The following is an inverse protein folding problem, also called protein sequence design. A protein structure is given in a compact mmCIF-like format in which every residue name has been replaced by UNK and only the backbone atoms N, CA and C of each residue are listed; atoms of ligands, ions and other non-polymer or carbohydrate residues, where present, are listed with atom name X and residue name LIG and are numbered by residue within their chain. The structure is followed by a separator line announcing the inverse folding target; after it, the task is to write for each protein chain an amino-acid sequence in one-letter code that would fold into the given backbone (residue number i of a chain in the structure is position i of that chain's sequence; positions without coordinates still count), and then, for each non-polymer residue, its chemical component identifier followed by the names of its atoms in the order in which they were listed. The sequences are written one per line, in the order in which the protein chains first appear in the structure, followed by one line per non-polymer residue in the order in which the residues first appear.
data_IF_137280086680
#
_entry.id   IF_137280086680
#
_cell.length_a   1.000
_cell.length_b   1.000
_cell.length_c   1.000
_cell.angle_alpha   90.00
_cell.angle_beta   90.00
_cell.angle_gamma   90.00
#
_symmetry.space_group_name_H-M   'P 1'
#
loop_
_entity.id
_entity.type
_entity.pdbx_description
1 polymer ?
#
# COMPACT_ATOMS: atom_id res chain seq x y z
N UNK A 1 15.02 24.21 -0.64
CA UNK A 1 14.16 23.25 0.21
C UNK A 1 12.73 23.40 -0.12
N UNK A 2 12.57 24.62 0.38
CA UNK A 2 10.86 25.04 0.44
C UNK A 2 10.50 24.95 -1.23
N UNK A 3 11.23 25.24 -2.28
CA UNK A 3 11.77 25.55 -3.58
C UNK A 3 11.42 24.04 -4.09
N UNK A 4 11.72 23.31 -4.02
CA UNK A 4 11.93 21.87 -4.03
C UNK A 4 10.46 20.80 -3.53
N UNK A 5 10.03 21.67 -2.67
CA UNK A 5 8.73 20.64 -2.60
C UNK A 5 7.63 21.32 -3.07
N UNK A 6 7.51 22.53 -3.46
CA UNK A 6 6.39 23.10 -3.78
C UNK A 6 6.46 22.23 -5.67
N UNK A 7 7.84 22.92 -6.01
CA UNK A 7 7.78 21.94 -7.25
C UNK A 7 7.91 20.41 -7.25
N UNK A 8 7.98 19.73 -6.25
CA UNK A 8 7.45 18.15 -6.22
C UNK A 8 5.56 18.14 -6.06
N UNK A 9 5.28 18.94 -5.63
CA UNK A 9 3.70 19.20 -5.52
C UNK A 9 3.24 19.70 -7.18
N UNK A 10 3.71 20.16 -7.69
CA UNK A 10 2.81 20.74 -9.24
C UNK A 10 3.59 19.82 -9.72
N UNK A 11 4.46 18.97 -10.01
CA UNK A 11 4.56 18.11 -11.35
C UNK A 11 4.57 16.51 -10.74
N UNK A 12 4.42 16.02 -9.28
CA UNK A 12 3.39 14.96 -9.35
C UNK A 12 2.33 14.82 -8.72
N UNK A 13 1.33 16.50 -8.72
CA UNK A 13 -0.25 16.78 -8.36
C UNK A 13 -0.87 15.37 -9.02
N UNK A 14 -0.32 14.97 -10.44
CA UNK A 14 -1.64 14.10 -11.09
C UNK A 14 -1.16 12.36 -10.70
N UNK A 15 0.45 12.16 -9.96
CA UNK A 15 0.72 11.02 -9.82
C UNK A 15 0.80 10.54 -8.12
N UNK A 16 -0.09 11.50 -7.30
CA UNK A 16 -0.59 10.60 -5.52
C UNK A 16 -0.36 9.34 -5.94
N UNK A 17 0.23 8.74 -4.90
CA UNK A 17 0.54 7.38 -5.01
C UNK A 17 -0.74 6.32 -5.47
N UNK A 18 -1.74 6.26 -5.20
CA UNK A 18 -3.08 5.96 -5.24
C UNK A 18 -3.49 6.11 -6.68
N UNK A 19 -3.80 7.27 -7.05
CA UNK A 19 -4.10 7.31 -8.22
C UNK A 19 -3.27 6.83 -9.38
N UNK A 20 -1.86 7.24 -9.36
CA UNK A 20 -0.90 6.31 -9.60
C UNK A 20 -1.10 4.89 -9.62
N UNK A 21 -1.28 4.01 -8.83
CA UNK A 21 -1.22 2.67 -8.72
C UNK A 21 -2.63 2.30 -9.86
N UNK A 22 -3.74 3.14 -9.29
CA UNK A 22 -5.00 2.92 -9.54
C UNK A 22 -5.01 2.93 -11.43
N UNK A 23 -4.12 4.21 -11.98
CA UNK A 23 -4.16 4.16 -13.51
C UNK A 23 -3.06 3.15 -14.37
N UNK A 24 -1.94 2.33 -13.37
CA UNK A 24 -1.25 1.49 -14.06
C UNK A 24 -2.07 0.16 -13.89
N UNK A 25 -2.96 0.06 -12.85
CA UNK A 25 -3.64 -1.32 -12.61
C UNK A 25 -4.96 -0.99 -14.08
N UNK A 26 -5.22 0.03 -14.34
CA UNK A 26 -6.50 0.10 -15.76
C UNK A 26 -5.44 -0.12 -17.25
N UNK A 27 -4.13 0.41 -17.07
CA UNK A 27 -3.21 0.46 -18.33
C UNK A 27 -3.06 -1.06 -18.44
N UNK A 28 -2.54 -1.72 -17.22
CA UNK A 28 -2.47 -3.19 -17.16
C UNK A 28 -3.78 -4.32 -17.96
N UNK A 29 -4.72 -3.30 -17.81
CA UNK A 29 -6.11 -4.03 -18.25
C UNK A 29 -6.76 -5.19 -17.34
N UNK A 30 -5.98 -4.73 -15.67
CA UNK A 30 -6.86 -5.54 -14.47
C UNK A 30 -8.31 -5.45 -14.43
N UNK A 31 -8.87 -4.11 -14.80
CA UNK A 31 -10.42 -3.81 -14.73
C UNK A 31 -11.18 -4.66 -15.32
N UNK A 32 -11.12 -5.59 -16.25
CA UNK A 32 -11.81 -6.46 -16.86
C UNK A 32 -11.28 -7.80 -16.71
N UNK A 33 -11.02 -7.78 -15.43
CA UNK A 33 -10.08 -9.53 -15.02
C UNK A 33 -11.88 -9.43 -14.20
N UNK A 34 -11.84 -11.27 -14.19
CA UNK A 34 -12.96 -11.95 -13.46
C UNK A 34 -12.39 -11.79 -11.72
N UNK A 35 -13.21 -11.91 -10.61
CA UNK A 35 -12.80 -12.17 -9.25
C UNK A 35 -11.97 -13.41 -9.42
N UNK A 36 -12.12 -14.28 -9.90
CA UNK A 36 -10.99 -15.78 -9.84
C UNK A 36 -9.29 -15.23 -10.16
N UNK A 37 -9.68 -14.54 -11.00
CA UNK A 37 -8.08 -14.11 -11.78
C UNK A 37 -7.21 -13.01 -10.73
N UNK A 38 -8.23 -12.37 -9.93
CA UNK A 38 -7.63 -11.92 -8.37
C UNK A 38 -7.34 -12.98 -7.28
N UNK A 39 -8.10 -13.81 -7.41
CA UNK A 39 -8.21 -15.22 -6.59
C UNK A 39 -7.00 -15.71 -6.77
N UNK A 40 -6.81 -16.16 -8.04
CA UNK A 40 -5.50 -17.19 -7.79
C UNK A 40 -4.62 -16.63 -8.57
N UNK A 41 -3.81 -15.24 -8.88
CA UNK A 41 -2.82 -14.52 -9.36
C UNK A 41 -2.37 -13.64 -8.49
N UNK A 42 -2.61 -12.92 -7.34
CA UNK A 42 -2.44 -11.90 -6.67
C UNK A 42 -0.96 -11.96 -6.56
N UNK A 43 0.22 -12.84 -6.55
CA UNK A 43 1.02 -12.66 -6.88
C UNK A 43 2.25 -11.55 -7.81
N UNK A 44 1.58 -12.71 -9.18
CA UNK A 44 1.57 -11.97 -10.55
C UNK A 44 1.08 -10.14 -10.68
N UNK A 45 0.17 -10.21 -10.10
CA UNK A 45 -0.96 -8.40 -10.21
C UNK A 45 0.32 -7.68 -9.33
N UNK A 46 0.75 -8.25 -8.52
CA UNK A 46 1.52 -7.21 -7.29
C UNK A 46 2.95 -7.35 -7.96
N UNK A 47 3.49 -8.23 -8.56
CA UNK A 47 5.02 -8.16 -9.12
C UNK A 47 4.96 -7.38 -10.07
N UNK A 48 3.85 -7.40 -11.15
CA UNK A 48 3.54 -6.49 -12.58
C UNK A 48 3.36 -5.03 -12.28
N UNK A 49 2.53 -4.84 -11.47
CA UNK A 49 2.38 -3.36 -11.28
C UNK A 49 3.17 -2.55 -10.31
N UNK A 50 4.33 -3.38 -9.80
CA UNK A 50 5.21 -2.99 -9.06
C UNK A 50 6.60 -2.75 -10.15
N UNK A 51 6.74 -3.45 -10.77
CA UNK A 51 7.75 -3.90 -12.01
C UNK A 51 7.37 -2.30 -12.61
N UNK A 52 6.27 -2.34 -13.43
CA UNK A 52 5.61 -1.03 -14.27
C UNK A 52 5.15 0.16 -13.48
N UNK A 53 5.24 0.04 -12.55
CA UNK A 53 5.09 1.53 -11.77
C UNK A 53 6.65 1.74 -11.30
N UNK A 54 6.70 1.45 -11.47
CA UNK A 54 8.78 1.74 -11.03
C UNK A 54 9.39 2.39 -11.97
N UNK A 55 9.23 1.97 -13.41
CA UNK A 55 9.46 2.01 -14.72
C UNK A 55 9.28 3.23 -15.07
N UNK A 56 8.17 3.85 -15.10
CA UNK A 56 6.97 5.02 -14.86
C UNK A 56 7.80 5.94 -14.44
N UNK A 57 7.72 5.82 -13.22
CA UNK A 57 7.75 6.67 -11.59
C UNK A 57 9.04 7.15 -12.13
N UNK A 58 10.38 6.36 -12.44
CA UNK A 58 11.53 6.67 -12.59
C UNK A 58 12.13 8.22 -13.88
N UNK A 59 11.01 7.42 -14.77
CA UNK A 59 10.70 9.02 -15.81
C UNK A 59 10.92 9.94 -15.50
N UNK A 60 9.41 10.39 -14.88
CA UNK A 60 9.09 11.26 -14.00
C UNK A 60 9.72 12.21 -13.35
N UNK A 61 10.59 10.93 -12.31
CA UNK A 61 11.85 11.65 -11.03
C UNK A 61 12.72 11.97 -11.62
N UNK A 62 13.26 11.30 -12.86
CA UNK A 62 14.52 11.56 -13.95
C UNK A 62 14.19 13.37 -14.22
N UNK A 63 12.81 13.16 -14.98
CA UNK A 63 12.73 14.72 -15.21
C UNK A 63 12.68 15.88 -14.21
N UNK A 64 12.18 15.77 -13.21
CA UNK A 64 12.06 16.05 -11.92
C UNK A 64 13.37 16.42 -11.48
N UNK A 65 14.13 15.69 -11.41
CA UNK A 65 15.86 15.83 -10.65
C UNK A 65 16.43 16.67 -11.59
N UNK A 66 16.53 16.56 -12.67
CA UNK A 66 17.15 17.28 -14.17
C UNK A 66 16.41 18.63 -13.97
N UNK A 67 15.00 18.72 -13.71
CA UNK A 67 14.56 20.29 -13.84
C UNK A 67 15.39 20.57 -12.65
N UNK A 68 15.34 20.64 -11.30
CA UNK A 68 15.81 21.09 -10.04
C UNK A 68 16.97 21.51 -10.07
N UNK A 69 18.27 20.62 -10.61
CA UNK A 69 19.79 20.74 -10.92
C UNK A 69 19.31 22.02 -12.18
N UNK A 70 18.85 21.95 -12.74
CA UNK A 70 19.31 22.83 -13.97
C UNK A 70 18.67 24.60 -13.08
N UNK A 71 17.70 24.52 -12.33
CA UNK A 71 17.36 25.69 -11.54
C UNK A 71 18.55 26.07 -10.77
N UNK A 72 19.50 25.67 -10.49
CA UNK A 72 21.14 26.30 -9.44
C UNK A 72 21.86 27.21 -10.35
N UNK A 73 21.75 27.37 -11.39
CA UNK A 73 22.76 27.87 -11.95
C UNK A 73 22.17 28.83 -12.86
N UNK A 74 22.17 30.17 -13.67
CA UNK A 74 21.97 30.70 -14.92
C UNK A 74 23.38 30.80 -15.82
N UNK A 75 22.70 31.01 -17.44
CA UNK A 75 23.76 30.75 -17.90
C UNK A 75 24.83 31.67 -18.25
N UNK A 76 24.75 33.04 -17.54
CA UNK A 76 25.62 33.82 -17.11
C UNK A 76 26.50 33.52 -16.13
N UNK A 77 26.70 32.30 -15.50
CA UNK A 77 27.51 31.87 -14.51
C UNK A 77 28.52 30.77 -15.37
N UNK A 78 27.93 30.20 -16.44
CA UNK A 78 29.11 29.23 -17.14
C UNK A 78 29.20 29.74 -18.74
N UNK A 79 28.94 30.91 -18.80
CA UNK A 79 28.81 31.03 -20.32
C UNK A 79 30.89 31.63 -20.65
N UNK A 80 31.60 31.73 -19.94
CA UNK A 80 33.34 32.03 -20.36
C UNK A 80 33.92 30.62 -19.88
N UNK A 81 33.06 29.83 -19.35
CA UNK A 81 34.02 28.63 -18.49
C UNK A 81 33.86 27.23 -19.94
N UNK A 82 34.86 26.43 -20.10
CA UNK A 82 34.97 25.12 -20.89
C UNK A 82 33.89 24.46 -20.17
N UNK A 83 33.47 23.31 -21.34
CA UNK A 83 32.55 22.93 -20.25
C UNK A 83 33.01 21.89 -19.18
N UNK A 84 34.60 21.67 -19.10
CA UNK A 84 34.63 20.87 -18.02
C UNK A 84 34.88 22.19 -16.57
N UNK A 85 35.16 23.19 -16.84
CA UNK A 85 35.15 23.81 -16.11
C UNK A 85 34.26 24.38 -15.17
N UNK A 86 32.89 24.26 -16.32
CA UNK A 86 31.82 24.33 -15.66
C UNK A 86 31.17 23.02 -15.23
N UNK A 87 31.19 22.11 -15.69
CA UNK A 87 30.94 20.55 -14.64
C UNK A 87 31.75 20.66 -12.90
N UNK A 88 32.80 20.75 -12.83
CA UNK A 88 33.68 21.29 -11.92
C UNK A 88 33.52 22.12 -10.93
N UNK A 89 32.98 23.09 -11.19
CA UNK A 89 32.11 24.27 -11.19
C UNK A 89 31.36 24.02 -10.23
N UNK A 90 30.31 23.18 -11.25
CA UNK A 90 29.01 23.60 -10.89
C UNK A 90 28.76 21.80 -9.57
N UNK A 91 29.72 21.50 -9.33
CA UNK A 91 29.88 20.01 -8.40
C UNK A 91 30.41 20.86 -7.52
N UNK A 92 31.34 21.40 -7.27
CA UNK A 92 32.13 22.07 -6.33
C UNK A 92 31.29 23.39 -5.59
N UNK A 93 30.61 24.02 -6.18
CA UNK A 93 29.70 25.07 -6.03
C UNK A 93 27.99 24.54 -5.12
N UNK A 94 27.61 23.71 -5.75
CA UNK A 94 26.14 22.91 -5.58
C UNK A 94 26.35 21.64 -4.47
N UNK A 95 27.70 21.17 -3.46
CA UNK A 95 27.19 19.77 -3.20
C UNK A 95 25.90 19.70 -2.34
N UNK A 96 26.01 20.39 -1.45
CA UNK A 96 24.79 20.52 -0.15
C UNK A 96 23.57 20.52 -0.93
N UNK A 97 23.17 21.13 -2.40
CA UNK A 97 22.33 21.27 -3.03
C UNK A 97 21.30 20.29 -3.67
N UNK A 98 22.44 19.47 -4.32
CA UNK A 98 22.79 18.02 -4.68
C UNK A 98 22.43 16.55 -4.06
N UNK A 99 23.20 16.77 -2.60
CA UNK A 99 22.66 16.20 -1.82
C UNK A 99 21.24 16.04 -1.33
N UNK A 100 20.74 17.21 -0.97
CA UNK A 100 19.72 17.43 -0.46
C UNK A 100 18.49 17.49 -1.46
N UNK A 101 18.80 17.34 -2.87
CA UNK A 101 17.57 17.01 -3.66
C UNK A 101 17.56 15.41 -3.35
N UNK A 102 18.87 14.69 -3.65
CA UNK A 102 18.55 13.63 -3.76
C UNK A 102 18.30 12.88 -2.39
N UNK A 103 18.60 13.19 -1.40
CA UNK A 103 17.59 13.10 -0.25
C UNK A 103 16.28 13.08 0.28
N UNK A 104 15.79 14.22 -0.86
CA UNK A 104 14.24 14.66 -1.05
C UNK A 104 13.62 13.35 -1.45
N UNK A 105 14.56 12.73 -2.64
CA UNK A 105 14.20 11.95 -3.80
C UNK A 105 14.06 10.80 -2.84
N UNK A 106 15.08 10.28 -2.23
CA UNK A 106 14.61 8.86 -1.43
C UNK A 106 13.52 9.05 -0.40
N UNK A 107 13.14 10.01 0.32
CA UNK A 107 12.27 10.31 1.42
C UNK A 107 10.86 10.06 0.34
N UNK A 108 10.96 10.75 -0.43
CA UNK A 108 9.75 11.06 -1.58
C UNK A 108 9.46 9.48 -2.01
N UNK A 109 10.51 8.29 -2.32
CA UNK A 109 10.29 7.00 -2.58
C UNK A 109 9.52 6.14 -1.78
N UNK A 110 10.47 6.28 -0.43
CA UNK A 110 10.05 5.55 0.57
C UNK A 110 8.76 5.61 0.92
N UNK A 111 8.22 7.06 0.95
CA UNK A 111 6.77 7.08 1.77
C UNK A 111 5.55 6.52 0.43
N UNK A 112 5.96 7.01 -1.15
CA UNK A 112 5.07 6.34 -2.20
C UNK A 112 5.27 4.95 -1.96
N UNK A 113 6.57 4.45 -1.82
CA UNK A 113 6.90 2.56 -1.93
C UNK A 113 5.73 2.03 -1.01
N UNK A 114 5.71 2.66 0.07
CA UNK A 114 4.53 1.70 1.05
C UNK A 114 3.50 2.05 1.19
N UNK A 115 2.52 3.80 0.31
CA UNK A 115 1.39 3.99 -0.32
C UNK A 115 0.79 3.08 -1.26
N UNK A 116 1.85 2.68 -2.44
CA UNK A 116 2.07 2.49 -3.45
C UNK A 116 1.10 0.65 -3.31
N UNK A 117 2.16 0.21 -2.44
CA UNK A 117 1.90 -1.47 -2.32
C UNK A 117 0.58 -1.25 -1.18
N UNK A 118 0.40 -0.63 -0.32
CA UNK A 118 -0.95 -0.49 0.19
C UNK A 118 -2.16 -0.42 -0.98
N UNK A 119 -2.16 0.33 -1.60
CA UNK A 119 -3.20 0.24 -2.79
C UNK A 119 -3.14 -0.42 -3.71
N UNK A 120 -2.05 -1.46 -3.97
CA UNK A 120 -2.27 -2.26 -4.82
C UNK A 120 -2.82 -3.34 -4.31
N UNK A 121 -2.86 -3.77 -2.62
CA UNK A 121 -3.57 -4.63 -2.06
C UNK A 121 -4.89 -4.54 -1.56
N UNK A 122 -5.19 -3.34 -1.90
CA UNK A 122 -6.47 -2.89 -1.60
C UNK A 122 -7.65 -3.31 -2.95
N UNK A 123 -6.73 -2.75 -3.98
CA UNK A 123 -7.04 -3.01 -5.44
C UNK A 123 -7.49 -4.37 -5.83
N UNK A 124 -6.43 -5.46 -5.28
CA UNK A 124 -6.67 -7.00 -5.32
C UNK A 124 -7.74 -7.32 -4.61
N UNK A 125 -7.78 -6.84 -3.38
CA UNK A 125 -9.20 -7.56 -2.26
C UNK A 125 -10.05 -7.03 -2.76
N UNK A 126 -10.66 -5.70 -3.19
CA UNK A 126 -11.91 -5.47 -4.26
C UNK A 126 -11.74 -5.81 -5.55
N UNK A 127 -10.62 -6.39 -6.52
CA UNK A 127 -10.83 -7.15 -7.72
C UNK A 127 -11.58 -8.64 -7.41
N UNK A 128 -10.89 -9.49 -6.09
CA UNK A 128 -11.69 -10.73 -5.45
C UNK A 128 -12.62 -10.32 -4.97
N UNK A 129 -13.43 -9.55 -4.45
CA UNK A 129 -14.68 -9.43 -4.32
C UNK A 129 -14.53 -9.22 -2.54
N UNK A 130 -13.51 -9.38 -1.72
CA UNK A 130 -13.46 -9.29 -0.38
C UNK A 130 -13.47 -7.91 0.13
N UNK A 131 -14.47 -8.65 1.48
CA UNK A 131 -15.33 -7.24 2.08
C UNK A 131 -14.36 -6.70 3.17
N UNK A 132 -13.95 -5.41 3.18
CA UNK A 132 -12.54 -4.37 3.55
C UNK A 132 -13.01 -3.48 4.12
N UNK A 133 -12.52 -2.90 5.13
CA UNK A 133 -12.16 -1.19 5.22
C UNK A 133 -10.90 -1.06 5.17
N UNK A 134 -10.75 0.20 4.69
CA UNK A 134 -9.04 0.40 4.50
C UNK A 134 -8.58 1.31 5.51
N UNK A 135 -7.49 1.54 5.89
CA UNK A 135 -7.55 2.71 6.66
C UNK A 135 -7.34 3.78 6.27
N UNK A 136 -6.25 4.12 4.77
CA UNK A 136 -6.27 4.68 3.43
C UNK A 136 -7.88 5.51 3.74
N UNK A 137 -9.15 4.63 3.51
CA UNK A 137 -10.13 4.94 3.03
C UNK A 137 -11.15 6.06 4.04
N UNK A 138 -11.35 5.00 5.20
CA UNK A 138 -12.22 5.66 6.36
C UNK A 138 -10.93 6.55 7.03
N UNK A 139 -10.12 6.40 7.26
CA UNK A 139 -9.04 7.66 7.80
C UNK A 139 -8.67 6.76 9.30
N UNK A 140 -7.65 6.99 9.76
CA UNK A 140 -6.56 6.86 10.68
C UNK A 140 -7.60 6.74 12.24
N UNK A 141 -8.18 7.95 12.27
CA UNK A 141 -8.81 8.57 12.90
C UNK A 141 -9.93 7.49 14.10
N UNK A 142 -10.31 7.22 12.65
CA UNK A 142 -11.73 6.62 12.83
C UNK A 142 -11.09 5.00 13.66
N UNK A 143 -10.30 4.27 13.09
CA UNK A 143 -9.18 3.39 13.07
C UNK A 143 -9.43 2.89 14.51
N UNK A 144 -8.50 4.44 15.06
CA UNK A 144 -7.85 4.27 16.43
C UNK A 144 -9.20 4.20 17.35
N UNK A 145 -10.21 5.01 17.02
CA UNK A 145 -11.27 5.28 17.93
C UNK A 145 -12.07 3.49 17.72
N UNK A 146 -11.83 2.64 16.58
CA UNK A 146 -12.41 1.35 17.22
C UNK A 146 -11.14 0.54 17.64
N UNK A 147 -10.43 1.09 18.24
CA UNK A 147 -9.28 0.01 19.29
C UNK A 147 -8.46 -0.54 18.18
N UNK A 148 -8.32 -0.33 16.65
CA UNK A 148 -7.16 -0.59 15.93
C UNK A 148 -6.33 0.17 15.92
N UNK A 149 -4.94 -0.78 15.93
CA UNK A 149 -3.61 -0.12 15.77
C UNK A 149 -3.51 0.90 14.74
N UNK A 150 -2.53 1.63 15.00
CA UNK A 150 -1.50 3.04 14.13
C UNK A 150 -1.10 1.93 12.46
N UNK A 151 -0.58 0.76 12.61
CA UNK A 151 0.29 -0.48 11.50
C UNK A 151 -1.34 -1.51 11.21
N UNK A 152 -2.59 -1.52 11.66
CA UNK A 152 -3.37 -2.26 10.61
C UNK A 152 -3.90 -1.41 9.76
N UNK A 153 -3.57 -1.72 8.13
CA UNK A 153 -3.95 -1.28 6.93
C UNK A 153 -5.13 -1.72 6.55
N UNK A 154 -5.68 -2.82 6.78
CA UNK A 154 -6.63 -3.26 6.33
C UNK A 154 -7.45 -3.83 7.26
N UNK A 155 -8.78 -3.95 7.50
CA UNK A 155 -9.72 -5.08 8.52
C UNK A 155 -10.88 -5.45 7.54
N UNK A 156 -10.83 -6.91 7.63
CA UNK A 156 -11.55 -7.78 6.60
C UNK A 156 -12.71 -8.36 8.41
N UNK A 157 -13.68 -8.57 7.95
CA UNK A 157 -14.81 -7.75 6.41
C UNK A 157 -14.77 -6.25 6.50
N UNK A 158 -14.62 -5.91 7.85
CA UNK A 158 -14.65 -4.50 8.23
C UNK A 158 -14.35 -4.24 9.52
N UNK A 159 -14.58 -2.82 10.12
CA UNK A 159 -14.11 -2.40 10.95
C UNK A 159 -15.21 -2.18 12.17
N UNK A 160 -16.88 -2.46 11.42
CA UNK A 160 -18.22 -2.60 12.03
C UNK A 160 -17.95 -4.39 12.88
N UNK A 161 -17.93 -4.88 11.77
CA UNK A 161 -17.75 -6.74 12.16
C UNK A 161 -16.68 -6.75 12.82
N UNK A 162 -15.70 -6.33 12.92
CA UNK A 162 -14.01 -6.08 14.15
C UNK A 162 -14.78 -5.61 15.45
N UNK A 163 -15.57 -4.78 15.21
CA UNK A 163 -15.69 -4.27 17.04
C UNK A 163 -17.60 -5.04 17.48
N UNK A 164 -17.79 -5.94 16.56
CA UNK A 164 -18.70 -7.03 16.77
C UNK A 164 -18.69 -8.21 17.47
N UNK A 165 -17.46 -8.64 16.52
CA UNK A 165 -16.92 -9.76 17.27
C UNK A 165 -15.30 -9.87 16.44
N UNK A 166 -14.12 -9.50 17.12
CA UNK A 166 -12.92 -9.76 16.75
C UNK A 166 -12.19 -10.94 15.94
N UNK A 167 -12.69 -11.99 16.67
CA UNK A 167 -12.63 -13.66 16.56
C UNK A 167 -12.52 -13.74 14.88
N UNK A 168 -13.40 -13.28 14.58
CA UNK A 168 -14.26 -13.82 13.01
C UNK A 168 -13.61 -12.61 12.15
N UNK A 169 -12.55 -12.18 12.40
CA UNK A 169 -12.26 -10.91 11.86
C UNK A 169 -10.79 -10.76 11.49
N UNK A 170 -10.06 -10.51 10.58
CA UNK A 170 -8.66 -10.76 9.73
C UNK A 170 -8.29 -8.85 10.03
N UNK A 171 -7.02 -8.83 10.24
CA UNK A 171 -6.03 -7.95 10.68
C UNK A 171 -4.81 -7.63 9.18
N UNK A 172 -4.95 -6.93 8.23
CA UNK A 172 -3.49 -6.64 7.12
C UNK A 172 -2.89 -5.71 7.85
N UNK A 173 -1.21 -6.03 7.87
CA UNK A 173 -0.24 -4.70 7.65
C UNK A 173 0.33 -4.89 6.62
N UNK A 174 0.93 -3.66 6.56
CA UNK A 174 1.39 -3.85 4.85
C UNK A 174 2.82 -2.92 5.53
N UNK A 175 4.30 -3.76 5.24
CA UNK A 175 5.62 -3.31 5.20
C UNK A 175 5.89 -4.00 3.71
N UNK A 176 6.49 -2.89 2.56
CA UNK A 176 7.82 -3.34 1.44
C UNK A 176 8.59 -3.64 1.95
N UNK A 177 9.79 -3.56 2.90
CA UNK A 177 10.38 -4.07 3.56
C UNK A 177 10.24 -4.06 4.91
N UNK A 178 10.93 -5.06 5.81
CA UNK A 178 11.07 -5.25 7.23
C UNK A 178 11.70 -4.84 8.11
N UNK A 179 13.18 -4.85 8.06
CA UNK A 179 14.10 -4.56 8.68
C UNK A 179 14.00 -4.99 9.68
N UNK A 180 14.36 -3.72 10.59
CA UNK A 180 13.89 -3.66 11.95
C UNK A 180 12.31 -3.58 12.64
N UNK A 181 11.99 -2.52 11.62
CA UNK A 181 10.95 -2.35 12.27
C UNK A 181 9.21 -3.19 11.89
N UNK A 182 9.74 -4.64 11.61
CA UNK A 182 8.77 -5.82 12.34
C UNK A 182 8.36 -5.88 13.70
N UNK A 183 9.33 -5.23 14.83
CA UNK A 183 9.06 -5.29 15.86
C UNK A 183 8.00 -4.60 16.39
N UNK A 184 7.27 -3.40 15.78
CA UNK A 184 6.50 -2.83 16.21
C UNK A 184 5.38 -3.37 16.01
N UNK A 185 4.90 -4.40 15.19
CA UNK A 185 3.76 -5.16 14.85
C UNK A 185 3.43 -6.11 16.19
N UNK A 186 3.96 -6.88 16.45
CA UNK A 186 3.84 -7.58 17.71
C UNK A 186 3.47 -6.87 19.05
N UNK A 187 4.08 -5.49 19.43
CA UNK A 187 3.45 -4.92 20.15
C UNK A 187 1.74 -4.01 19.76
N UNK A 188 1.49 -4.06 18.82
CA UNK A 188 0.46 -3.76 18.36
C UNK A 188 -0.76 -4.86 18.47
N UNK A 189 0.02 -5.70 17.59
CA UNK A 189 -0.70 -7.26 17.89
C UNK A 189 -1.64 -7.38 19.41
N UNK A 190 -0.66 -7.49 19.89
CA UNK A 190 -1.26 -7.36 21.94
C UNK A 190 -2.26 -6.76 21.78
N UNK A 191 -2.31 -5.84 21.46
CA UNK A 191 -3.46 -4.71 21.76
C UNK A 191 -4.58 -4.62 21.06
N UNK A 192 -5.11 -5.66 19.43
CA UNK A 192 -6.05 -6.26 19.04
C UNK A 192 -6.80 -6.41 19.78
N UNK A 193 -6.30 -7.63 20.06
CA UNK A 193 -7.19 -9.14 20.83
C UNK A 193 -7.93 -9.76 19.33
N UNK A 194 -7.31 -9.43 17.90
CA UNK A 194 -7.90 -9.90 17.08
C UNK A 194 -7.30 -11.84 17.31
N UNK A 195 -7.41 -13.05 16.71
CA UNK A 195 -7.27 -14.05 16.73
C UNK A 195 -5.60 -13.77 15.44
N UNK A 196 -5.52 -13.70 14.80
CA UNK A 196 -4.44 -13.29 14.28
C UNK A 196 -4.05 -11.74 13.22
N UNK A 197 -2.88 -11.74 12.81
CA UNK A 197 -3.01 -10.33 11.91
C UNK A 197 -1.94 -11.29 10.98
N UNK A 198 -2.65 -10.42 9.30
CA UNK A 198 -1.11 -10.90 8.79
C UNK A 198 -0.56 -9.77 8.32
N UNK A 199 1.23 -10.13 8.26
CA UNK A 199 2.13 -8.83 7.78
C UNK A 199 2.22 -9.05 6.50
N UNK A 200 2.07 -8.53 5.39
CA UNK A 200 2.26 -8.73 3.89
C UNK A 200 3.61 -7.99 3.71
N UNK A 201 4.42 -8.56 2.96
CA UNK A 201 5.58 -7.96 2.78
C UNK A 201 6.73 -8.51 1.17
N UNK A 202 7.12 -7.85 0.40
CA UNK A 202 7.85 -8.07 -0.34
C UNK A 202 9.40 -8.42 0.11
N UNK A 203 10.09 -8.15 1.45
CA UNK A 203 11.40 -8.55 1.86
C UNK A 203 11.75 -9.60 1.33
N UNK A 204 12.81 -9.99 1.30
CA UNK A 204 13.70 -11.28 1.11
C UNK A 204 14.59 -12.01 1.76
N UNK A 205 14.96 -11.26 2.78
CA UNK A 205 15.64 -10.96 3.58
C UNK A 205 15.52 -11.25 5.22
N UNK A 206 14.48 -12.15 5.66
CA UNK A 206 14.11 -11.85 6.47
C UNK A 206 14.37 -13.21 7.05
N UNK A 207 15.02 -12.95 8.44
CA UNK A 207 15.51 -14.82 8.75
C UNK A 207 14.94 -15.34 9.41
N UNK A 208 15.06 -16.82 9.57
CA UNK A 208 13.93 -17.78 10.39
C UNK A 208 13.88 -17.11 11.57
N UNK A 209 14.25 -16.84 12.70
CA UNK A 209 14.38 -16.24 13.81
C UNK A 209 13.16 -15.29 13.97
N UNK A 210 13.20 -14.40 13.46
CA UNK A 210 12.04 -13.05 12.84
C UNK A 210 10.48 -13.70 12.55
N UNK A 211 10.90 -14.73 11.71
CA UNK A 211 9.55 -15.38 11.12
C UNK A 211 8.84 -16.11 12.41
N UNK A 212 9.85 -16.55 13.10
CA UNK A 212 9.42 -17.74 14.19
C UNK A 212 8.59 -16.98 15.42
N UNK A 213 9.55 -15.42 15.75
CA UNK A 213 9.02 -14.82 16.64
C UNK A 213 7.67 -14.07 16.07
N UNK A 214 7.76 -13.48 15.06
CA UNK A 214 6.00 -12.74 14.09
C UNK A 214 5.24 -14.29 14.19
N UNK A 215 5.35 -15.41 14.49
CA UNK A 215 4.46 -16.67 14.37
C UNK A 215 3.89 -16.84 16.00
N UNK A 216 5.00 -16.63 16.80
CA UNK A 216 4.34 -16.98 17.77
C UNK A 216 4.18 -15.88 18.52
N UNK A 217 3.78 -14.71 17.91
CA UNK A 217 2.94 -13.31 18.61
C UNK A 217 1.26 -13.43 17.89
N UNK A 218 1.11 -14.26 16.78
CA UNK A 218 0.25 -14.87 16.17
C UNK A 218 0.39 -14.09 15.02
N UNK A 219 1.22 -13.64 14.26
CA UNK A 219 1.59 -12.57 12.90
C UNK A 219 2.09 -13.50 11.83
N UNK A 220 1.29 -13.84 11.04
CA UNK A 220 1.61 -14.62 10.23
C UNK A 220 2.17 -13.89 8.65
N UNK A 221 3.48 -14.26 8.08
CA UNK A 221 4.17 -13.67 7.21
C UNK A 221 3.22 -13.53 5.66
N UNK A 222 3.11 -12.84 4.86
CA UNK A 222 2.94 -13.24 3.74
C UNK A 222 3.77 -12.34 2.34
N UNK A 223 4.02 -13.00 1.44
CA UNK A 223 4.81 -12.32 0.42
C UNK A 223 4.28 -13.70 -0.56
N UNK A 224 4.97 -12.72 -2.40
CA UNK A 224 4.36 -13.49 -3.58
C UNK A 224 4.76 -15.33 -3.32
N UNK A 225 4.01 -15.46 -4.53
CA UNK A 225 5.11 -16.84 -4.59
C UNK A 225 6.19 -17.03 -4.92
N UNK A 226 7.11 -16.36 -6.26
CA UNK A 226 7.98 -16.04 -6.33
C UNK A 226 9.12 -15.96 -4.79
N UNK A 227 8.85 -15.44 -4.25
CA UNK A 227 9.92 -15.15 -3.00
C UNK A 227 9.45 -16.30 -1.94
N UNK A 228 8.31 -16.72 -1.76
CA UNK A 228 8.44 -17.68 -0.95
C UNK A 228 9.15 -19.01 -1.63
N UNK A 229 8.90 -19.53 -2.90
CA UNK A 229 9.98 -20.74 -3.71
C UNK A 229 11.11 -20.23 -3.35
N UNK A 230 11.58 -19.42 -3.62
CA UNK A 230 12.89 -19.06 -3.53
C UNK A 230 13.30 -18.36 -2.38
N UNK A 231 13.15 -18.48 -1.20
CA UNK A 231 13.61 -17.81 0.23
C UNK A 231 12.72 -18.92 1.18
N UNK A 232 11.61 -19.06 1.26
CA UNK A 232 10.77 -19.85 2.10
C UNK A 232 9.84 -20.95 2.09
N UNK A 233 10.39 -21.72 0.62
CA UNK A 233 9.74 -23.11 0.39
C UNK A 233 8.96 -24.03 1.08
N UNK A 234 10.09 -24.47 2.59
CA UNK A 234 9.49 -25.26 3.69
C UNK A 234 9.35 -24.69 4.91
N UNK A 235 9.25 -23.16 4.84
CA UNK A 235 8.42 -22.66 5.83
C UNK A 235 6.79 -22.15 6.08
N UNK A 236 6.18 -22.91 6.84
CA UNK A 236 4.85 -23.45 6.52
C UNK A 236 4.85 -21.95 7.30
N UNK A 237 5.16 -21.13 8.29
CA UNK A 237 4.92 -19.95 8.85
C UNK A 237 5.15 -18.83 7.92
N UNK A 238 5.11 -19.27 6.57
CA UNK A 238 5.36 -17.59 5.24
C UNK A 238 4.26 -18.29 4.37
N UNK A 239 2.79 -17.47 4.30
CA UNK A 239 2.28 -17.76 3.21
C UNK A 239 2.34 -16.91 1.99
N UNK A 240 1.60 -17.34 0.81
CA UNK A 240 1.37 -16.56 -0.37
C UNK A 240 0.12 -15.73 -0.32
N UNK A 241 0.01 -14.66 -0.75
CA UNK A 241 -0.88 -13.74 -1.60
C UNK A 241 -2.68 -14.33 -1.76
N UNK A 242 -2.21 -15.56 -2.53
CA UNK A 242 -3.25 -16.02 -2.95
C UNK A 242 -3.81 -17.14 -1.24
N UNK A 243 -2.76 -16.95 -0.59
CA UNK A 243 -3.47 -18.23 0.47
C UNK A 243 -4.23 -17.16 1.39
N UNK A 244 -3.63 -15.93 1.65
CA UNK A 244 -3.83 -15.03 2.55
C UNK A 244 -6.07 -15.02 1.67
N UNK A 245 -5.59 -14.41 0.51
CA UNK A 245 -7.15 -14.26 -0.07
C UNK A 245 -8.31 -15.57 0.13
N UNK A 246 -7.83 -16.62 0.35
CA UNK A 246 -8.37 -18.11 0.23
C UNK A 246 -9.20 -17.39 1.74
N UNK A 247 -7.69 -17.60 2.52
CA UNK A 247 -8.82 -17.06 4.35
C UNK A 247 -9.05 -16.08 4.39
N UNK A 248 -9.54 -14.91 4.05
CA UNK A 248 -10.17 -13.68 4.20
C UNK A 248 -11.72 -14.46 3.51
N UNK A 249 -11.56 -15.16 2.50
CA UNK A 249 -13.27 -15.38 1.91
C UNK A 249 -13.23 -16.21 2.66
N UNK A 250 -12.98 -17.43 3.45
CA UNK A 250 -13.77 -18.39 4.31
C UNK A 250 -14.07 -17.29 5.69
N UNK A 251 -13.32 -16.14 6.18
CA UNK A 251 -13.40 -15.44 6.97
C UNK A 251 -15.08 -15.10 6.76
N UNK A 252 -14.76 -14.18 5.50
CA UNK A 252 -15.93 -13.20 4.88
C UNK A 252 -17.62 -14.30 5.34
N UNK A 253 -17.35 -15.41 4.86
CA UNK A 253 -18.49 -16.16 4.83
C UNK A 253 -18.88 -16.68 5.73
N UNK A 254 -18.20 -16.47 7.09
CA UNK A 254 -18.96 -16.74 8.79
C UNK A 254 -20.07 -15.49 8.82
N UNK A 255 -19.89 -14.38 7.89
CA UNK A 255 -20.65 -12.95 8.09
C UNK A 255 -21.75 -12.69 6.93
N UNK A 256 -21.79 -13.85 6.06
CA UNK A 256 -22.90 -14.10 5.01
C UNK A 256 -24.01 -14.46 5.70
N UNK A 257 -25.27 -13.63 5.66
CA UNK A 257 -26.73 -14.25 6.49
C UNK A 257 -26.79 -13.76 7.69
N UNK A 258 -25.32 -13.04 8.50
CA UNK A 258 -25.54 -11.92 9.36
C UNK A 258 -26.53 -11.42 9.93
N UNK A 259 -27.45 -11.34 10.77
CA UNK A 259 -28.49 -10.69 11.18
C UNK A 259 -27.96 -9.32 12.06
N UNK A 260 -27.12 -8.42 11.17
CA UNK A 260 -26.59 -7.24 11.75
C UNK A 260 -27.92 -6.53 12.76
N UNK A 261 -27.71 -5.81 14.06
CA UNK A 261 -27.76 -4.99 14.56
C UNK A 261 -28.01 -3.47 13.77
N UNK A 262 -29.60 -2.81 13.78
CA UNK A 262 -29.28 -1.67 13.09
C UNK A 262 -28.49 -0.86 13.14
N UNK A 263 -27.84 -0.32 14.57
CA UNK A 263 -26.80 0.19 14.25
C UNK A 263 -25.63 0.20 13.84
N UNK A 264 -25.10 -1.14 14.05
CA UNK A 264 -24.17 -1.97 12.83
C UNK A 264 -24.35 -1.31 11.51
N UNK A 265 -25.55 -2.23 11.12
CA UNK A 265 -26.10 -2.03 9.60
C UNK A 265 -25.69 -0.55 9.17
N UNK A 266 -26.03 0.82 10.17
CA UNK A 266 -26.07 1.75 9.70
C UNK A 266 -24.78 2.63 9.77
N UNK A 267 -23.92 1.65 10.56
CA UNK A 267 -22.57 2.10 10.39
C UNK A 267 -21.97 1.61 9.21
N UNK A 268 -22.15 0.54 8.69
CA UNK A 268 -21.26 -0.14 7.15
C UNK A 268 -22.05 0.81 6.24
N UNK A 269 -23.05 0.74 6.00
CA UNK A 269 -24.08 1.82 5.31
C UNK A 269 -23.42 2.86 4.94
N UNK A 270 -22.99 3.94 6.29
CA UNK A 270 -22.20 5.19 6.36
C UNK A 270 -21.36 4.82 5.91
N UNK A 271 -19.96 4.19 6.15
CA UNK A 271 -19.06 3.68 6.16
C UNK A 271 -18.74 3.28 4.17
N UNK A 272 -19.75 2.13 3.51
CA UNK A 272 -19.80 2.60 1.92
C UNK A 272 -19.89 3.67 1.56
N UNK A 273 -20.96 4.47 1.90
CA UNK A 273 -21.22 6.26 1.08
C UNK A 273 -19.88 6.95 1.15
N UNK A 274 -19.38 6.96 2.68
CA UNK A 274 -18.03 7.61 2.52
C UNK A 274 -16.68 7.32 1.53
N UNK A 275 -16.53 5.77 1.32
CA UNK A 275 -15.96 5.14 0.63
C UNK A 275 -16.32 5.56 -0.89
N UNK A 276 -17.22 5.31 -1.39
CA UNK A 276 -18.26 5.68 -2.49
C UNK A 276 -18.04 7.29 -3.12
N UNK A 277 -17.89 7.82 -2.08
CA UNK A 277 -17.86 9.66 -2.06
C UNK A 277 -16.22 9.69 -2.15
N UNK A 278 -15.35 9.20 -1.89
CA UNK A 278 -14.29 9.56 -1.67
C UNK A 278 -13.81 8.69 -3.56
N UNK A 279 -14.14 8.01 -3.72
CA UNK A 279 -13.93 7.34 -4.61
C UNK A 279 -14.20 7.26 -6.50
N UNK A 280 -15.56 8.94 -6.59
CA UNK A 280 -16.29 9.07 -7.22
C UNK A 280 -15.65 8.94 -8.66
N UNK A 281 -14.52 9.33 -8.48
CA UNK A 281 -13.33 9.65 -9.47
C UNK A 281 -12.95 7.98 -10.04
N UNK A 282 -13.00 7.00 -9.32
CA UNK A 282 -12.33 5.62 -9.46
C UNK A 282 -13.23 4.49 -9.85
N UNK A 283 -13.93 4.22 -11.01
CA UNK A 283 -14.99 3.49 -11.14
C UNK A 283 -14.88 2.24 -10.70
N UNK A 284 -13.81 1.48 -11.15
CA UNK A 284 -13.72 0.13 -10.85
C UNK A 284 -14.15 -0.01 -9.31
N UNK A 285 -13.33 0.85 -8.31
CA UNK A 285 -13.83 0.95 -6.90
C UNK A 285 -14.72 1.35 -6.77
N UNK A 286 -15.53 2.30 -7.10
CA UNK A 286 -16.59 2.61 -6.49
C UNK A 286 -17.85 1.69 -6.72
N UNK A 287 -17.99 0.95 -8.12
CA UNK A 287 -18.80 -0.29 -8.52
C UNK A 287 -18.80 -1.25 -7.44
N UNK A 288 -17.60 -1.70 -6.77
CA UNK A 288 -17.49 -2.56 -5.84
C UNK A 288 -17.93 -2.28 -4.81
N UNK A 289 -17.68 -1.10 -3.93
CA UNK A 289 -18.38 -0.58 -2.75
C UNK A 289 -19.80 -0.50 -3.40
N UNK A 290 -20.40 -0.25 -4.11
CA UNK A 290 -21.96 0.09 -4.59
C UNK A 290 -22.62 -1.15 -4.59
N UNK A 291 -21.74 -2.68 -5.10
CA UNK A 291 -22.40 -3.80 -4.59
C UNK A 291 -22.43 -3.69 -3.80
N UNK A 292 -21.28 -3.74 -3.00
CA UNK A 292 -21.41 -4.01 -1.07
C UNK A 292 -22.58 -3.71 -0.31
N UNK A 293 -22.64 -2.10 -1.00
CA UNK A 293 -23.67 -1.49 -0.50
C UNK A 293 -24.97 -1.71 -0.70
N UNK A 294 -25.45 -2.42 -1.74
CA UNK A 294 -26.68 -2.97 -2.28
C UNK A 294 -26.70 -4.50 -1.60
N UNK A 295 -25.70 -5.18 -0.99
CA UNK A 295 -25.42 -6.58 -0.43
C UNK A 295 -26.11 -6.12 1.14
N UNK A 296 -25.84 -4.96 1.41
CA UNK A 296 -26.21 -4.55 3.36
C UNK A 296 -27.92 -4.39 3.06
N UNK A 297 -28.57 -4.12 2.02
CA UNK A 297 -30.10 -3.95 2.05
C UNK A 297 -30.69 -4.90 2.09
#
# INVERSE_FOLDING_TARGET
MQFVKEQRTILFENVKPYDFIYHEFERLGFFEKSEDFFITNASYIIERIREEAWKNYQVTEREFTSRMLASLYFDKDIEKMSSKEAIDWFVEEYPEHIYKLSLSNTQSRRSRAGKEFEAIIELILLGANIPMDSQGNIGKKYFVNKGLGKLVDIVSPGTTEYSLNKRDTVLISAKTTLRERWQEVPEEMGRTGAREMFLVTLDTDISKDVIENLYENNIQLVTTKDIKERKYKDNYSVITFEKLIEILRENADKWNGFAYPDNARNEITSNLKIQLEKHIDHTFVYERYQRRLREMK
#
